data_IF_737241895575
#
_entry.id   IF_737241895575
#
_cell.length_a   1.000
_cell.length_b   1.000
_cell.length_c   1.000
_cell.angle_alpha   90.00
_cell.angle_beta   90.00
_cell.angle_gamma   90.00
#
_symmetry.space_group_name_H-M   'P 1'
#
loop_
_entity.id
_entity.type
_entity.pdbx_description
1 polymer ?
#
# COMPACT_ATOMS: atom_id res chain seq x y z
N UNK A 1 51.64 62.49 41.51
CA UNK A 1 51.58 61.16 41.30
C UNK A 1 50.24 60.76 41.38
N UNK A 2 49.35 60.57 40.41
CA UNK A 2 49.56 58.97 39.24
C UNK A 2 49.22 58.27 40.12
N UNK A 3 47.81 57.05 39.60
CA UNK A 3 47.11 55.85 39.62
C UNK A 3 46.35 55.93 41.08
N UNK A 4 45.19 56.65 40.24
CA UNK A 4 43.44 55.86 41.03
C UNK A 4 42.85 55.58 40.00
N UNK A 5 42.65 55.43 38.76
CA UNK A 5 41.87 54.98 37.54
C UNK A 5 42.32 54.12 37.08
N UNK A 6 43.15 52.90 37.81
CA UNK A 6 43.61 51.83 37.41
C UNK A 6 43.04 50.86 37.88
N UNK A 7 42.20 50.82 39.29
CA UNK A 7 41.36 49.62 39.98
C UNK A 7 39.93 49.11 39.10
N UNK A 8 39.15 50.22 38.61
CA UNK A 8 37.62 50.22 37.91
C UNK A 8 38.03 49.32 36.76
N UNK A 9 38.97 49.94 35.90
CA UNK A 9 39.92 49.19 34.53
C UNK A 9 40.08 47.80 34.74
N UNK A 10 40.71 47.66 36.28
CA UNK A 10 41.36 45.87 36.13
C UNK A 10 40.18 44.87 36.59
N UNK A 11 39.11 45.66 37.07
CA UNK A 11 38.00 44.76 37.16
C UNK A 11 37.28 44.56 35.98
N UNK A 12 36.41 45.30 35.47
CA UNK A 12 36.01 45.53 34.27
C UNK A 12 36.71 44.11 33.21
N UNK A 13 37.74 43.95 33.44
CA UNK A 13 39.07 43.30 31.88
C UNK A 13 38.51 41.77 32.33
N UNK A 14 38.27 41.23 33.80
CA UNK A 14 37.45 39.73 34.13
C UNK A 14 36.73 39.59 33.52
N UNK A 15 35.25 40.24 33.24
CA UNK A 15 34.10 39.45 32.65
C UNK A 15 34.66 39.21 31.40
N UNK A 16 35.55 39.65 30.50
CA UNK A 16 35.40 38.94 28.94
C UNK A 16 35.87 37.70 28.72
N UNK A 17 35.60 36.90 29.64
CA UNK A 17 36.28 35.49 29.69
C UNK A 17 35.19 34.77 28.42
N UNK A 18 35.12 34.43 27.25
CA UNK A 18 34.33 33.98 26.22
C UNK A 18 34.66 32.62 26.91
N UNK A 19 32.62 32.03 27.36
CA UNK A 19 32.82 30.77 27.88
C UNK A 19 32.17 30.37 26.43
N UNK A 20 33.04 29.29 25.58
CA UNK A 20 32.52 28.28 24.05
C UNK A 20 31.31 27.94 25.02
N UNK A 21 29.91 28.07 24.14
CA UNK A 21 29.01 27.44 24.67
C UNK A 21 28.67 26.48 23.56
N UNK A 22 28.91 25.09 23.86
CA UNK A 22 28.77 24.24 22.85
C UNK A 22 27.01 24.05 22.68
N UNK A 23 26.73 24.54 21.51
CA UNK A 23 25.43 24.28 21.21
C UNK A 23 25.58 23.18 20.42
N UNK A 24 24.61 22.18 20.23
CA UNK A 24 24.99 20.87 19.41
C UNK A 24 23.46 21.78 18.43
N UNK A 25 24.40 21.18 16.77
CA UNK A 25 23.82 21.22 15.49
C UNK A 25 23.09 20.20 15.11
N UNK A 26 22.26 20.53 14.07
CA UNK A 26 21.34 19.59 13.44
C UNK A 26 21.44 19.49 12.06
N UNK A 27 21.89 18.30 11.87
CA UNK A 27 21.84 18.01 10.25
C UNK A 27 21.31 17.40 9.80
N UNK A 28 20.22 17.81 8.56
CA UNK A 28 19.06 17.55 7.72
C UNK A 28 19.12 17.01 6.41
N UNK A 29 19.18 16.10 5.89
CA UNK A 29 19.03 15.67 4.48
C UNK A 29 17.48 14.81 4.37
N UNK A 30 16.92 14.93 2.62
CA UNK A 30 15.77 14.64 2.66
C UNK A 30 16.12 14.13 1.59
N UNK A 31 15.15 13.19 0.77
CA UNK A 31 15.00 12.45 -0.03
C UNK A 31 13.35 12.80 -0.85
N UNK A 32 12.70 12.78 -1.36
CA UNK A 32 11.71 12.19 -2.38
C UNK A 32 11.47 11.23 -3.05
N UNK A 33 10.56 10.87 -2.49
CA UNK A 33 9.90 9.64 -3.00
C UNK A 33 8.67 9.09 -2.93
N UNK A 34 7.85 8.22 -3.94
CA UNK A 34 6.79 8.00 -3.88
C UNK A 34 6.18 7.23 -2.17
N UNK A 35 5.03 7.34 -2.00
CA UNK A 35 4.23 6.69 -1.26
C UNK A 35 3.04 6.24 -1.44
N UNK A 36 2.31 5.07 -1.03
CA UNK A 36 1.10 4.77 -0.89
C UNK A 36 0.20 5.06 0.32
N UNK A 37 -0.59 5.66 -0.44
CA UNK A 37 -1.92 6.30 0.81
C UNK A 37 -3.44 5.26 0.52
N UNK A 38 -3.77 4.52 2.21
CA UNK A 38 -4.75 3.81 2.00
C UNK A 38 -6.03 4.56 2.83
N UNK A 39 -6.89 4.37 2.47
CA UNK A 39 -8.23 4.61 3.11
C UNK A 39 -9.28 3.58 3.45
N UNK A 40 -9.17 3.21 4.82
CA UNK A 40 -9.91 2.29 5.59
C UNK A 40 -11.44 3.02 5.87
N UNK A 41 -12.35 2.73 5.43
CA UNK A 41 -13.73 2.88 5.60
C UNK A 41 -14.65 1.43 5.63
N UNK A 42 -15.22 1.19 7.28
CA UNK A 42 -16.58 0.32 7.30
C UNK A 42 -17.04 0.10 5.68
N UNK A 43 -17.96 -0.78 5.02
CA UNK A 43 -18.85 -0.76 4.34
C UNK A 43 -20.36 0.41 4.69
N UNK A 44 -20.50 0.53 5.79
CA UNK A 44 -21.31 1.86 6.08
C UNK A 44 -20.95 3.05 5.87
N UNK A 45 -19.21 3.24 4.75
CA UNK A 45 -19.00 4.38 4.63
C UNK A 45 -18.11 4.96 5.88
N UNK A 46 -18.13 4.74 7.22
CA UNK A 46 -17.78 5.01 8.59
C UNK A 46 -16.03 4.89 8.42
N UNK A 47 -15.34 5.46 8.50
CA UNK A 47 -13.68 5.76 8.65
C UNK A 47 -13.46 4.17 9.28
N UNK A 48 -12.24 3.70 9.14
CA UNK A 48 -12.23 2.91 10.33
C UNK A 48 -10.46 3.33 11.03
N UNK A 49 -11.30 4.46 12.23
CA UNK A 49 -9.91 5.02 12.54
C UNK A 49 -9.24 4.11 13.98
N UNK A 50 -8.06 4.52 14.01
CA UNK A 50 -6.97 3.65 14.38
C UNK A 50 -6.95 2.11 14.71
N UNK A 51 -7.76 1.79 12.89
CA UNK A 51 -6.95 0.73 12.38
C UNK A 51 -5.74 0.17 12.46
N UNK A 52 -5.09 -0.97 13.11
CA UNK A 52 -4.15 -2.08 12.87
C UNK A 52 -3.75 -1.80 10.95
N UNK A 53 -3.06 -2.01 10.80
CA UNK A 53 -2.26 -2.12 9.43
C UNK A 53 -0.81 -2.69 9.58
N UNK A 54 -1.04 -3.70 8.83
CA UNK A 54 0.49 -4.50 8.61
C UNK A 54 1.02 -4.66 7.38
N UNK A 55 2.24 -4.27 6.81
CA UNK A 55 2.64 -4.29 5.51
C UNK A 55 3.65 -5.39 5.03
N UNK A 56 3.03 -6.03 4.34
CA UNK A 56 4.59 -7.25 3.59
C UNK A 56 4.79 -7.11 2.32
N UNK A 57 6.53 -7.33 2.04
CA UNK A 57 6.91 -6.83 1.04
C UNK A 57 7.18 -8.17 0.28
N UNK A 58 7.20 -8.31 -0.66
CA UNK A 58 6.95 -9.73 -1.47
C UNK A 58 8.08 -9.84 -1.56
N UNK A 59 9.29 -10.04 -0.53
CA UNK A 59 10.48 -10.84 -0.32
C UNK A 59 10.62 -11.66 0.92
N UNK A 60 9.56 -11.70 1.52
CA UNK A 60 9.21 -11.86 2.80
C UNK A 60 8.02 -11.64 3.25
N UNK A 61 6.70 -12.62 2.52
CA UNK A 61 5.15 -12.14 2.71
C UNK A 61 5.11 -12.86 4.18
N UNK A 62 6.09 -13.52 4.44
CA UNK A 62 5.24 -14.18 6.06
C UNK A 62 5.97 -12.95 7.42
N UNK A 63 6.41 -12.24 7.34
CA UNK A 63 7.13 -11.07 8.76
C UNK A 63 6.67 -10.20 7.77
N UNK A 64 5.62 -9.75 8.73
CA UNK A 64 5.19 -8.19 8.39
C UNK A 64 6.37 -6.99 8.56
N UNK A 65 6.73 -5.95 6.99
CA UNK A 65 8.09 -5.55 6.96
C UNK A 65 7.33 -3.90 7.42
N UNK A 66 6.07 -3.61 7.68
CA UNK A 66 6.00 -2.51 8.51
C UNK A 66 4.26 -2.90 9.09
N UNK A 67 4.71 -1.99 10.23
CA UNK A 67 2.93 -2.01 11.34
C UNK A 67 3.01 -0.46 11.67
N UNK A 68 1.90 -0.64 11.72
CA UNK A 68 1.53 0.85 11.88
C UNK A 68 -0.35 1.24 12.23
N UNK A 69 -0.80 2.10 12.81
CA UNK A 69 -2.01 2.61 12.92
C UNK A 69 -2.61 3.89 12.01
N UNK A 70 -3.85 3.23 11.71
CA UNK A 70 -4.29 4.50 10.77
C UNK A 70 -4.88 5.90 11.39
N UNK A 71 -5.22 7.30 11.02
CA UNK A 71 -5.55 8.03 11.78
C UNK A 71 -6.96 8.28 11.72
N UNK A 72 -7.29 9.19 12.60
CA UNK A 72 -8.66 9.43 13.12
C UNK A 72 -9.60 9.41 11.77
N UNK A 73 -8.92 9.61 10.92
CA UNK A 73 -10.17 9.54 9.19
C UNK A 73 -9.92 8.28 8.62
N UNK A 74 -9.35 6.90 9.21
CA UNK A 74 -9.01 5.42 8.79
C UNK A 74 -8.17 5.92 7.54
N UNK A 75 -7.02 6.67 7.53
CA UNK A 75 -6.03 6.84 6.38
C UNK A 75 -4.00 6.70 6.86
N UNK A 76 -3.99 6.07 6.23
CA UNK A 76 -2.24 5.34 6.60
C UNK A 76 -1.88 5.55 5.13
N UNK A 77 -0.49 6.15 5.38
CA UNK A 77 0.55 6.30 4.40
C UNK A 77 1.74 6.13 4.50
N UNK A 78 2.12 4.73 3.54
CA UNK A 78 3.59 4.31 3.53
C UNK A 78 4.42 4.23 2.50
N UNK A 79 5.83 4.52 2.30
CA UNK A 79 6.73 4.09 1.17
C UNK A 79 7.45 2.89 1.03
N UNK A 80 7.22 2.21 0.13
CA UNK A 80 7.37 0.98 -0.19
C UNK A 80 9.34 1.30 -0.21
N UNK A 81 9.70 0.65 -0.54
CA UNK A 81 11.08 0.28 -0.54
C UNK A 81 11.51 0.14 -2.76
N UNK A 82 11.84 1.45 -3.23
CA UNK A 82 11.60 1.04 -4.62
C UNK A 82 12.95 0.10 -4.80
N UNK A 83 13.84 -0.36 -4.25
CA UNK A 83 14.86 -1.82 -4.35
C UNK A 83 13.68 -2.63 -4.89
N UNK A 84 12.61 -2.94 -3.90
CA UNK A 84 11.96 -4.18 -3.53
C UNK A 84 10.58 -4.04 -4.85
N UNK A 85 10.83 -4.19 -5.77
CA UNK A 85 9.40 -4.33 -7.08
C UNK A 85 8.63 -5.81 -6.80
N UNK A 86 7.11 -5.93 -7.25
CA UNK A 86 6.44 -6.49 -6.88
C UNK A 86 5.16 -6.31 -5.98
N UNK A 87 4.42 -7.34 -6.18
CA UNK A 87 3.13 -7.54 -5.53
C UNK A 87 3.25 -7.33 -3.85
N UNK A 88 3.04 -5.90 -3.14
CA UNK A 88 3.32 -6.36 -1.75
C UNK A 88 1.61 -6.23 -1.24
N UNK A 89 1.72 -7.00 0.13
CA UNK A 89 0.42 -7.21 0.55
C UNK A 89 0.24 -6.08 1.80
N UNK A 90 -0.86 -5.68 1.90
CA UNK A 90 -1.29 -4.51 2.88
C UNK A 90 -2.59 -5.00 3.73
N UNK A 91 -2.60 -5.60 5.02
CA UNK A 91 -3.74 -6.13 6.05
C UNK A 91 -4.13 -4.94 6.78
N UNK A 92 -5.03 -4.53 6.73
CA UNK A 92 -6.05 -3.37 7.47
C UNK A 92 -7.23 -4.52 8.29
N UNK A 93 -7.12 -4.20 9.92
CA UNK A 93 -7.91 -4.64 10.93
C UNK A 93 -8.30 -3.96 11.85
N UNK A 94 -9.70 -3.70 11.96
CA UNK A 94 -10.04 -3.16 13.22
C UNK A 94 -11.30 -4.15 13.92
N UNK A 95 -11.37 -3.97 15.31
CA UNK A 95 -12.45 -5.04 15.83
C UNK A 95 -13.23 -6.16 15.30
N UNK A 96 -12.06 -7.62 14.83
CA UNK A 96 -12.28 -8.64 14.13
C UNK A 96 -12.96 -8.14 12.60
N UNK A 97 -13.27 -7.22 12.24
CA UNK A 97 -13.46 -6.86 10.63
C UNK A 97 -12.11 -6.27 9.87
N UNK A 98 -11.72 -6.72 8.63
CA UNK A 98 -10.23 -6.10 8.07
C UNK A 98 -10.27 -6.55 6.39
N UNK A 99 -9.44 -6.48 5.55
CA UNK A 99 -9.10 -6.59 4.24
C UNK A 99 -7.68 -6.97 4.17
N UNK A 100 -7.31 -7.80 3.27
CA UNK A 100 -6.30 -7.23 2.28
C UNK A 100 -5.98 -6.99 1.65
N UNK A 101 -5.35 -6.29 1.14
CA UNK A 101 -4.98 -5.56 -0.33
C UNK A 101 -3.73 -6.13 -0.88
N UNK A 102 -3.48 -6.32 -2.19
CA UNK A 102 -2.55 -6.16 -3.33
C UNK A 102 -1.80 -5.20 -3.83
N UNK A 103 -0.56 -4.59 -3.64
CA UNK A 103 -0.21 -3.20 -4.41
C UNK A 103 0.71 -3.66 -5.45
N UNK A 104 0.85 -3.52 -6.39
CA UNK A 104 1.74 -3.85 -7.35
C UNK A 104 2.87 -2.38 -7.41
N UNK A 105 4.18 -2.68 -6.62
CA UNK A 105 5.15 -1.51 -7.01
C UNK A 105 6.24 -1.72 -7.61
N UNK A 106 6.41 -0.93 -8.59
CA UNK A 106 7.70 -0.99 -10.02
C UNK A 106 7.28 -1.85 -11.18
N UNK A 107 6.50 -1.80 -11.57
CA UNK A 107 5.37 -1.66 -13.01
C UNK A 107 4.94 -1.35 -13.38
N UNK A 108 4.63 -1.33 -14.53
CA UNK A 108 3.80 -0.10 -15.42
C UNK A 108 2.83 0.45 -14.99
N UNK A 109 2.21 1.30 -14.81
CA UNK A 109 1.27 1.83 -13.75
C UNK A 109 -0.37 1.33 -13.92
N UNK A 110 -0.27 -0.11 -13.92
CA UNK A 110 -1.95 -0.15 -13.47
C UNK A 110 -2.51 0.12 -12.65
N UNK A 111 -3.13 1.33 -12.99
CA UNK A 111 -4.68 1.60 -11.97
C UNK A 111 -4.81 0.86 -11.00
N UNK A 112 -4.81 1.66 -9.81
CA UNK A 112 -5.00 1.49 -8.60
C UNK A 112 -6.55 1.44 -8.17
N UNK A 113 -6.75 -0.27 -8.90
CA UNK A 113 -8.19 -0.39 -8.71
C UNK A 113 -7.90 -1.90 -7.66
N UNK A 114 -7.89 -1.06 -6.14
CA UNK A 114 -8.70 -1.89 -5.09
C UNK A 114 -9.62 -2.77 -5.71
N UNK A 115 -9.26 -4.58 -5.96
CA UNK A 115 -10.22 -5.45 -5.91
C UNK A 115 -10.95 -5.45 -4.66
N UNK A 116 -11.27 -4.66 -4.08
CA UNK A 116 -12.89 -4.72 -3.03
C UNK A 116 -13.45 -6.04 -3.01
N UNK A 117 -12.72 -6.34 -2.36
CA UNK A 117 -13.61 -8.38 -1.90
C UNK A 117 -15.39 -7.92 -1.55
N UNK A 118 -16.01 -7.42 -2.11
CA UNK A 118 -17.35 -7.11 -1.80
C UNK A 118 -17.79 -8.54 -0.97
N UNK A 119 -18.14 -8.76 0.22
CA UNK A 119 -18.48 -9.64 1.01
C UNK A 119 -20.05 -9.51 0.33
N UNK A 120 -20.40 -10.25 -0.17
CA UNK A 120 -21.59 -11.03 -0.56
C UNK A 120 -22.75 -10.70 0.36
N UNK A 121 -23.55 -9.68 0.80
CA UNK A 121 -25.01 -9.08 1.08
C UNK A 121 -25.71 -9.77 -0.11
N UNK A 122 -26.85 -10.83 -0.08
CA UNK A 122 -27.48 -11.43 -0.58
C UNK A 122 -28.34 -10.62 -1.56
N UNK A 123 -28.33 -10.47 -2.51
CA UNK A 123 -29.46 -9.69 -3.32
C UNK A 123 -30.08 -10.52 -4.86
N UNK A 124 -30.51 -11.07 -5.10
CA UNK A 124 -31.12 -11.75 -6.35
C UNK A 124 -31.16 -10.49 -7.44
N UNK A 125 -30.57 -10.03 -8.01
CA UNK A 125 -30.70 -9.72 -9.90
C UNK A 125 -30.26 -9.90 -10.87
N UNK A 126 -30.54 -10.88 -11.33
CA UNK A 126 -30.31 -11.34 -12.62
C UNK A 126 -30.21 -10.35 -13.61
N UNK A 127 -29.18 -9.80 -14.34
CA UNK A 127 -28.91 -9.63 -15.57
C UNK A 127 -27.62 -8.86 -16.22
N UNK A 128 -26.37 -9.55 -15.76
CA UNK A 128 -25.20 -9.26 -16.32
C UNK A 128 -24.43 -10.46 -16.66
N UNK A 129 -24.15 -11.93 -16.96
CA UNK A 129 -23.87 -12.51 -17.72
C UNK A 129 -23.67 -12.54 -19.31
N UNK A 130 -23.30 -11.71 -20.16
CA UNK A 130 -23.06 -11.92 -21.34
C UNK A 130 -21.98 -10.23 -21.45
N UNK A 131 -21.20 -9.75 -21.13
CA UNK A 131 -20.25 -8.23 -21.76
C UNK A 131 -19.01 -8.42 -20.88
N UNK A 132 -18.13 -9.34 -20.87
CA UNK A 132 -16.62 -8.60 -19.58
C UNK A 132 -15.36 -9.60 -19.91
N UNK A 133 -15.95 -10.71 -20.95
CA UNK A 133 -14.68 -11.49 -21.22
C UNK A 133 -13.75 -10.86 -22.34
N UNK A 134 -13.86 -10.31 -22.85
CA UNK A 134 -13.57 -10.15 -23.75
C UNK A 134 -12.20 -9.35 -24.06
N UNK A 135 -11.97 -8.10 -23.09
CA UNK A 135 -11.42 -7.16 -23.50
C UNK A 135 -9.47 -7.30 -22.88
N UNK A 136 -9.37 -8.19 -21.87
CA UNK A 136 -8.38 -8.62 -21.09
C UNK A 136 -7.51 -9.87 -21.63
N UNK A 137 -8.07 -10.74 -22.55
CA UNK A 137 -7.23 -12.06 -22.64
C UNK A 137 -5.94 -11.83 -24.12
N UNK A 138 -4.79 -12.14 -23.50
CA UNK A 138 -4.14 -12.68 -24.72
C UNK A 138 -4.44 -13.21 -25.77
N UNK A 139 -4.24 -13.06 -27.32
CA UNK A 139 -4.66 -13.52 -28.48
C UNK A 139 -4.73 -14.75 -28.22
N UNK A 140 -3.47 -15.42 -27.98
CA UNK A 140 -3.56 -17.32 -28.01
C UNK A 140 -4.46 -17.65 -26.34
N UNK A 141 -4.65 -16.98 -25.58
CA UNK A 141 -5.99 -17.60 -24.46
C UNK A 141 -7.54 -17.74 -24.93
N UNK A 142 -7.69 -16.77 -26.05
CA UNK A 142 -9.04 -16.58 -26.66
C UNK A 142 -9.43 -17.62 -27.59
N UNK A 143 -8.17 -18.08 -28.43
CA UNK A 143 -7.72 -19.39 -29.09
C UNK A 143 -8.32 -20.56 -28.75
N UNK A 144 -7.34 -20.55 -27.29
CA UNK A 144 -7.23 -21.99 -26.85
C UNK A 144 -8.96 -22.56 -26.25
N UNK A 145 -9.99 -21.46 -25.63
CA UNK A 145 -10.88 -21.78 -25.29
C UNK A 145 -11.92 -21.85 -26.14
N UNK A 146 -12.00 -21.40 -27.27
CA UNK A 146 -12.56 -21.30 -28.88
C UNK A 146 -12.74 -22.73 -29.29
N UNK A 147 -11.45 -23.44 -29.21
CA UNK A 147 -11.22 -24.66 -29.41
C UNK A 147 -11.97 -26.11 -28.37
N UNK A 148 -11.52 -25.72 -27.22
CA UNK A 148 -11.96 -26.21 -25.84
C UNK A 148 -13.38 -26.17 -26.28
N UNK A 149 -14.43 -25.43 -26.13
CA UNK A 149 -15.69 -25.47 -26.94
C UNK A 149 -16.31 -26.32 -27.99
N UNK A 150 -15.43 -25.95 -29.10
CA UNK A 150 -15.84 -26.93 -30.28
C UNK A 150 -15.29 -28.33 -29.67
N UNK A 151 -14.74 -28.65 -29.27
CA UNK A 151 -14.25 -29.80 -28.87
C UNK A 151 -15.38 -30.87 -28.15
N UNK A 152 -15.83 -29.91 -27.07
CA UNK A 152 -17.06 -30.38 -26.15
C UNK A 152 -18.06 -30.26 -26.85
N UNK A 153 -18.08 -29.64 -27.61
CA UNK A 153 -20.04 -30.12 -29.03
C UNK A 153 -19.60 -31.46 -29.58
N UNK A 154 -18.16 -31.06 -30.42
CA UNK A 154 -17.82 -32.28 -31.08
C UNK A 154 -18.07 -33.88 -30.37
N UNK A 155 -17.13 -33.86 -28.94
CA UNK A 155 -17.03 -34.79 -28.17
C UNK A 155 -18.97 -35.29 -27.79
N UNK A 156 -19.77 -34.49 -27.31
CA UNK A 156 -21.10 -34.98 -26.98
C UNK A 156 -21.66 -35.37 -28.07
N UNK A 157 -21.73 -35.32 -29.76
CA UNK A 157 -21.92 -34.98 -30.45
C UNK A 157 -21.93 -36.55 -31.05
N UNK A 158 -20.61 -37.51 -31.19
CA UNK A 158 -20.27 -38.30 -31.25
C UNK A 158 -20.43 -38.85 -29.95
N UNK A 159 -20.63 -38.88 -28.60
CA UNK A 159 -20.97 -39.64 -27.60
C UNK A 159 -22.26 -39.97 -28.03
N UNK A 160 -23.48 -39.18 -28.28
CA UNK A 160 -24.31 -39.43 -28.73
C UNK A 160 -25.31 -40.61 -30.17
N UNK A 161 -23.70 -40.21 -31.04
CA UNK A 161 -23.54 -41.01 -32.02
C UNK A 161 -23.37 -42.41 -32.04
N UNK A 162 -22.25 -42.42 -31.16
CA UNK A 162 -22.16 -44.24 -30.49
C UNK A 162 -22.83 -44.71 -30.07
N UNK A 163 -23.84 -44.27 -29.36
CA UNK A 163 -25.36 -44.86 -28.29
C UNK A 163 -25.99 -45.43 -29.19
N UNK A 164 -26.04 -44.82 -30.49
CA UNK A 164 -27.00 -45.16 -31.56
C UNK A 164 -26.82 -46.93 -32.27
N UNK A 165 -26.25 -47.55 -32.01
CA UNK A 165 -26.43 -48.85 -31.80
C UNK A 165 -27.01 -50.13 -30.38
#
# INVERSE_FOLDING_TARGET
>A
MRRTFAIPLALISVVSWQVRAIAHGVGITYQATEAIELQANYDSGEPMAEAQVSVYSPADPSTPWLTGTADETGRFVFAPDPSIPGTWEVQVRQAGHGEILNISVGGEAGVLGANAGASEADDESNSQIASGIGDNLSIPQKGLMAVSVIWGFVGTALFFLARKK
#
